data_IF_186378661100
#
_entry.id   IF_186378661100
#
_cell.length_a   1.000
_cell.length_b   1.000
_cell.length_c   1.000
_cell.angle_alpha   90.00
_cell.angle_beta   90.00
_cell.angle_gamma   90.00
#
_symmetry.space_group_name_H-M   'P 1'
#
loop_
_entity.id
_entity.type
_entity.pdbx_description
1 polymer ?
#
# COMPACT_ATOMS: atom_id res chain seq x y z
N UNK A 1 23.85 24.60 95.73
CA UNK A 1 23.37 24.95 94.37
C UNK A 1 23.70 24.34 93.51
N UNK A 2 23.30 23.08 92.86
CA UNK A 2 23.78 22.73 91.84
C UNK A 2 22.92 22.85 90.73
N UNK A 3 23.68 22.86 89.39
CA UNK A 3 23.15 22.90 88.18
C UNK A 3 23.10 21.67 87.90
N UNK A 4 22.14 21.05 86.92
CA UNK A 4 22.12 19.90 86.82
C UNK A 4 22.17 20.31 84.73
N UNK A 5 23.45 19.80 84.61
CA UNK A 5 23.47 20.01 83.09
C UNK A 5 22.74 18.88 82.11
N UNK A 6 21.94 18.72 81.23
CA UNK A 6 21.36 17.69 80.95
C UNK A 6 22.51 17.22 79.46
N UNK A 7 22.79 16.35 79.23
CA UNK A 7 23.70 15.13 78.61
C UNK A 7 22.32 15.17 77.16
N UNK A 8 22.48 16.35 76.36
CA UNK A 8 22.05 16.21 75.15
C UNK A 8 22.89 14.86 74.58
N UNK A 9 22.18 13.83 74.06
CA UNK A 9 22.61 12.44 73.66
C UNK A 9 22.36 12.93 72.32
N UNK A 10 23.82 12.64 71.58
CA UNK A 10 23.79 13.32 70.35
C UNK A 10 23.52 11.58 69.44
N UNK A 11 21.89 11.61 68.83
CA UNK A 11 21.97 10.54 68.11
C UNK A 11 22.30 10.46 66.80
N UNK A 12 23.84 9.96 67.20
CA UNK A 12 24.75 9.83 65.57
C UNK A 12 23.92 8.55 65.13
N UNK A 13 22.85 9.34 63.82
CA UNK A 13 22.07 8.69 62.58
C UNK A 13 23.52 7.77 61.62
N UNK A 14 23.49 6.58 62.02
CA UNK A 14 24.61 5.89 61.21
C UNK A 14 23.90 5.87 59.72
N UNK A 15 24.52 6.97 58.83
CA UNK A 15 24.19 7.00 57.27
C UNK A 15 24.91 5.76 57.13
N UNK A 16 24.40 4.20 57.23
CA UNK A 16 24.99 2.97 55.82
C UNK A 16 25.19 3.89 54.70
N UNK A 17 26.19 4.32 54.47
CA UNK A 17 26.80 5.25 53.09
C UNK A 17 26.72 3.96 52.10
N UNK A 18 25.96 3.40 51.34
CA UNK A 18 26.55 2.50 50.32
C UNK A 18 27.53 2.58 49.86
N UNK A 19 28.73 1.65 50.17
CA UNK A 19 29.97 1.42 49.57
C UNK A 19 30.28 2.00 48.05
N UNK A 20 31.28 2.48 47.83
CA UNK A 20 31.04 3.41 46.63
C UNK A 20 31.58 2.35 45.82
N UNK A 21 31.95 1.30 45.68
CA UNK A 21 32.02 -0.12 45.03
C UNK A 21 30.58 -0.51 44.22
N UNK A 22 29.56 -0.78 45.61
CA UNK A 22 28.33 -1.19 44.90
C UNK A 22 27.46 -0.36 44.63
N UNK A 23 27.82 1.29 44.27
CA UNK A 23 27.03 2.22 44.06
C UNK A 23 28.13 2.34 42.32
N UNK A 24 28.72 2.18 41.95
CA UNK A 24 29.47 2.11 40.69
C UNK A 24 28.83 0.56 39.76
N UNK A 25 28.65 -0.29 40.63
CA UNK A 25 28.41 -1.68 40.10
C UNK A 25 26.84 -1.42 39.57
N UNK A 26 26.13 -0.89 40.81
CA UNK A 26 24.89 -0.45 40.42
C UNK A 26 24.81 0.58 39.33
N UNK A 27 25.72 1.29 38.69
CA UNK A 27 25.28 2.13 38.00
C UNK A 27 25.57 1.99 36.69
N UNK A 28 26.74 1.17 36.38
CA UNK A 28 26.85 0.42 35.40
C UNK A 28 26.08 -1.02 35.03
N UNK A 29 25.59 -1.62 36.23
CA UNK A 29 24.41 -2.39 35.65
C UNK A 29 22.94 -1.72 34.96
N UNK A 30 22.37 -0.49 35.80
CA UNK A 30 21.75 0.46 34.57
C UNK A 30 21.54 1.05 33.88
N UNK A 31 22.79 1.15 33.56
CA UNK A 31 23.16 2.08 31.93
C UNK A 31 23.59 0.65 30.85
N UNK A 32 23.87 -0.24 31.75
CA UNK A 32 24.11 -1.46 30.51
C UNK A 32 22.55 -2.11 29.99
N UNK A 33 21.68 -1.68 30.97
CA UNK A 33 20.22 -2.37 30.67
C UNK A 33 19.47 -1.38 30.24
N UNK A 34 19.71 0.12 30.24
CA UNK A 34 18.95 1.05 29.77
C UNK A 34 19.68 1.10 28.02
N UNK A 35 20.97 0.93 27.71
CA UNK A 35 21.55 0.77 26.51
C UNK A 35 21.26 -0.70 25.48
N UNK A 36 21.28 -1.13 26.43
CA UNK A 36 20.37 -2.60 25.82
C UNK A 36 18.91 -2.49 25.07
N UNK A 37 18.07 -1.41 25.95
CA UNK A 37 16.42 -1.59 25.41
C UNK A 37 16.63 -0.19 24.95
N UNK A 38 16.92 0.47 24.57
CA UNK A 38 17.28 1.80 23.66
C UNK A 38 17.89 1.64 22.12
N UNK A 39 18.73 0.02 22.71
CA UNK A 39 19.38 -0.92 21.34
C UNK A 39 18.16 -1.49 20.89
N UNK A 40 17.04 -2.16 21.25
CA UNK A 40 16.38 -3.13 20.61
C UNK A 40 15.25 -2.34 20.52
N UNK A 41 14.78 -0.29 20.52
CA UNK A 41 13.86 -0.23 20.21
C UNK A 41 14.50 1.07 19.10
N UNK A 42 15.82 1.31 18.91
CA UNK A 42 15.80 2.06 17.66
C UNK A 42 16.19 0.47 16.64
N UNK A 43 16.58 -0.43 17.27
CA UNK A 43 17.20 -1.35 15.86
C UNK A 43 15.26 -1.99 15.47
N UNK A 44 14.32 -2.07 16.38
CA UNK A 44 12.92 -2.10 15.67
C UNK A 44 12.44 -1.19 15.14
N UNK A 45 13.00 0.26 15.19
CA UNK A 45 12.19 1.30 14.45
C UNK A 45 12.81 1.48 13.08
N UNK A 46 14.48 1.09 12.98
CA UNK A 46 15.16 0.64 11.79
C UNK A 46 14.95 -0.61 11.11
N UNK A 47 14.22 -1.26 11.74
CA UNK A 47 14.11 -2.33 10.89
C UNK A 47 12.38 -2.48 10.59
N UNK A 48 11.83 -1.16 10.72
CA UNK A 48 10.56 -0.82 9.57
C UNK A 48 11.50 -0.74 8.38
N UNK A 49 11.63 -1.81 7.70
CA UNK A 49 12.28 -1.88 6.48
C UNK A 49 11.73 -1.03 5.55
N UNK A 50 12.64 0.78 5.11
CA UNK A 50 11.89 0.72 4.12
C UNK A 50 11.92 0.09 2.52
N UNK A 51 10.84 -0.48 2.74
CA UNK A 51 10.38 -1.16 1.18
C UNK A 51 10.63 -0.05 0.67
N UNK A 52 11.57 -0.35 -0.68
CA UNK A 52 11.63 0.61 -1.58
C UNK A 52 10.40 0.51 -2.03
N UNK A 53 9.51 1.49 -2.40
CA UNK A 53 8.52 1.87 -2.73
C UNK A 53 8.53 1.48 -3.79
N UNK A 54 7.12 0.71 -4.69
CA UNK A 54 6.92 -0.20 -5.83
C UNK A 54 6.62 1.01 -6.51
N UNK A 55 7.10 1.51 -7.98
CA UNK A 55 6.01 2.33 -8.94
C UNK A 55 5.34 1.74 -9.92
N UNK A 56 4.47 2.19 -10.36
CA UNK A 56 3.83 0.88 -11.30
C UNK A 56 3.50 2.60 -12.30
N UNK A 57 4.58 3.01 -12.95
CA UNK A 57 4.11 3.72 -14.56
C UNK A 57 3.06 3.71 -15.44
N UNK A 58 2.14 3.97 -15.02
CA UNK A 58 0.66 4.41 -16.24
C UNK A 58 0.39 5.45 -17.18
N UNK A 59 0.06 5.39 -18.34
CA UNK A 59 -0.10 6.46 -19.75
C UNK A 59 -1.18 7.05 -19.14
N UNK A 60 -1.28 7.87 -20.24
CA UNK A 60 -2.63 8.71 -20.42
C UNK A 60 -3.56 7.76 -21.08
N UNK A 61 -5.11 7.10 -20.84
CA UNK A 61 -5.70 6.08 -21.12
C UNK A 61 -6.66 6.85 -22.12
N UNK A 62 -6.10 5.58 -23.92
CA UNK A 62 -7.25 5.74 -25.07
C UNK A 62 -8.22 4.97 -24.93
N UNK A 63 -9.09 6.05 -24.93
CA UNK A 63 -10.62 5.55 -25.18
C UNK A 63 -10.94 4.91 -26.16
N UNK A 64 -11.82 3.77 -26.19
CA UNK A 64 -12.86 3.21 -27.46
C UNK A 64 -13.61 2.56 -26.69
N UNK A 65 -15.01 2.77 -27.86
CA UNK A 65 -16.14 2.28 -27.37
C UNK A 65 -16.61 1.14 -28.31
N UNK A 66 -16.42 0.01 -27.92
CA UNK A 66 -17.24 -1.49 -28.85
C UNK A 66 -18.40 -1.22 -28.67
N UNK A 67 -19.19 -0.85 -28.26
CA UNK A 67 -20.51 -1.05 -28.06
C UNK A 67 -21.46 0.22 -27.27
N UNK A 68 -22.59 0.58 -27.22
CA UNK A 68 -23.30 1.38 -26.80
C UNK A 68 -23.64 0.91 -25.34
N UNK A 69 -22.99 2.07 -24.12
CA UNK A 69 -22.75 2.13 -22.81
C UNK A 69 -21.73 1.27 -22.42
N UNK A 70 -20.82 0.91 -23.50
CA UNK A 70 -19.83 0.15 -22.83
C UNK A 70 -18.21 0.85 -23.08
N UNK A 71 -17.18 1.37 -22.64
CA UNK A 71 -16.79 2.12 -22.94
C UNK A 71 -14.94 1.35 -22.32
N UNK A 72 -14.12 1.50 -22.92
CA UNK A 72 -13.06 0.65 -22.87
C UNK A 72 -11.68 2.12 -23.03
N UNK A 73 -10.89 2.00 -21.56
CA UNK A 73 -9.80 2.71 -21.36
C UNK A 73 -8.87 2.34 -21.17
N UNK A 74 -7.49 2.05 -22.75
CA UNK A 74 -5.98 0.97 -22.44
C UNK A 74 -5.86 2.46 -21.54
N UNK A 75 -4.81 1.70 -20.89
CA UNK A 75 -3.65 2.47 -19.87
C UNK A 75 -2.18 1.75 -20.58
N UNK A 76 -1.14 1.99 -20.73
CA UNK A 76 0.24 1.55 -20.76
C UNK A 76 1.22 0.96 -19.60
N UNK A 77 1.26 0.41 -19.15
CA UNK A 77 1.79 -0.04 -17.79
C UNK A 77 3.56 0.07 -18.22
N UNK A 78 4.03 0.87 -16.95
CA UNK A 78 5.69 0.29 -17.14
C UNK A 78 6.18 -0.30 -15.74
N UNK A 79 5.69 -1.14 -14.81
CA UNK A 79 5.43 -1.78 -13.42
C UNK A 79 6.93 -1.42 -13.04
N UNK A 80 7.45 -2.05 -11.97
CA UNK A 80 8.54 -2.18 -11.21
C UNK A 80 9.09 -3.48 -11.08
N UNK A 81 10.12 -4.15 -11.29
CA UNK A 81 10.12 -5.39 -11.34
C UNK A 81 9.66 -6.44 -10.33
N UNK A 82 8.94 -7.16 -9.70
CA UNK A 82 8.36 -8.04 -8.59
C UNK A 82 7.49 -7.26 -7.88
N UNK A 83 6.32 -6.41 -9.09
CA UNK A 83 5.68 -6.11 -8.60
C UNK A 83 3.97 -7.02 -8.85
N UNK A 84 3.30 -7.90 -8.16
CA UNK A 84 2.57 -8.41 -8.48
C UNK A 84 0.91 -7.93 -7.65
N UNK A 85 0.28 -8.21 -8.16
CA UNK A 85 -1.02 -7.90 -8.05
C UNK A 85 -1.97 -7.49 -6.74
N UNK A 86 -1.18 -8.48 -5.89
CA UNK A 86 -1.55 -8.48 -4.55
C UNK A 86 -1.00 -7.47 -3.54
N UNK A 87 -0.10 -6.84 -4.31
CA UNK A 87 0.57 -5.34 -3.63
C UNK A 87 0.08 -4.43 -3.87
N UNK A 88 -1.27 -3.99 -4.69
CA UNK A 88 -1.39 -2.76 -4.68
C UNK A 88 -3.38 -2.96 -5.62
N UNK A 89 -4.06 -2.37 -4.90
CA UNK A 89 -5.57 -1.38 -5.32
C UNK A 89 -5.63 -0.69 -6.59
N UNK A 90 -6.30 -0.71 -6.73
CA UNK A 90 -6.88 0.60 -7.97
C UNK A 90 -8.26 1.19 -7.48
N UNK A 91 -8.14 2.88 -7.85
CA UNK A 91 -9.20 3.72 -7.62
C UNK A 91 -9.06 4.35 -9.22
N UNK A 92 -9.89 5.10 -8.81
CA UNK A 92 -10.60 6.32 -9.86
C UNK A 92 -10.78 7.06 -9.01
N UNK A 93 -10.47 8.30 -8.99
CA UNK A 93 -10.39 9.16 -8.65
C UNK A 93 -10.82 10.58 -9.92
N UNK A 94 -11.66 11.31 -9.09
CA UNK A 94 -11.80 12.51 -9.78
C UNK A 94 -11.14 13.95 -9.66
N UNK A 95 -11.34 14.43 -10.17
CA UNK A 95 -10.50 16.15 -10.23
C UNK A 95 -10.10 16.61 -8.46
N UNK A 96 -11.83 16.33 -8.04
CA UNK A 96 -11.91 16.82 -6.68
C UNK A 96 -11.27 16.08 -5.75
N UNK A 97 -10.68 15.01 -6.18
CA UNK A 97 -10.16 13.91 -4.99
C UNK A 97 -11.14 12.44 -4.52
N UNK A 98 -12.40 12.85 -5.16
CA UNK A 98 -13.22 11.82 -4.67
C UNK A 98 -12.81 10.49 -5.29
N UNK A 99 -13.19 9.27 -4.84
CA UNK A 99 -12.65 7.99 -5.49
C UNK A 99 -14.12 7.90 -5.84
N UNK A 100 -14.53 7.34 -7.21
CA UNK A 100 -15.65 6.42 -7.75
C UNK A 100 -15.43 4.90 -7.40
N UNK A 101 -16.44 4.60 -6.66
CA UNK A 101 -16.98 2.98 -6.27
C UNK A 101 -16.95 2.03 -7.28
N UNK A 102 -15.87 1.09 -7.22
CA UNK A 102 -15.64 0.39 -7.63
C UNK A 102 -16.84 -1.08 -8.40
N UNK A 103 -16.78 -1.15 -8.87
CA UNK A 103 -17.93 -1.95 -9.57
C UNK A 103 -17.78 -3.79 -9.90
N UNK A 104 -18.92 -4.27 -10.56
CA UNK A 104 -18.35 -5.81 -10.72
C UNK A 104 -18.25 -6.26 -12.08
N UNK A 105 -17.70 -7.07 -12.68
CA UNK A 105 -17.22 -7.31 -13.87
C UNK A 105 -18.13 -8.61 -13.82
N UNK A 106 -18.88 -8.47 -15.11
CA UNK A 106 -19.71 -9.77 -15.66
C UNK A 106 -18.97 -11.31 -15.64
N UNK A 107 -19.98 -11.94 -15.43
CA UNK A 107 -19.30 -13.18 -15.58
C UNK A 107 -18.28 -13.63 -17.30
N UNK A 108 -19.34 -13.03 -18.19
CA UNK A 108 -18.75 -13.10 -19.78
C UNK A 108 -17.19 -12.97 -19.83
N UNK A 109 -16.51 -11.51 -18.76
CA UNK A 109 -15.54 -11.11 -18.60
C UNK A 109 -14.26 -11.83 -18.90
N UNK A 110 -14.06 -12.72 -19.75
CA UNK A 110 -13.67 -14.11 -19.62
C UNK A 110 -12.22 -14.12 -20.70
N UNK A 111 -11.83 -15.31 -21.10
CA UNK A 111 -10.02 -15.08 -22.07
C UNK A 111 -10.82 -14.50 -23.23
N UNK A 112 -9.88 -13.76 -23.85
CA UNK A 112 -9.95 -13.12 -25.27
C UNK A 112 -9.18 -14.04 -26.22
N UNK A 113 -9.59 -13.90 -27.13
CA UNK A 113 -8.72 -14.79 -28.44
C UNK A 113 -7.72 -14.10 -29.06
N UNK A 114 -6.82 -14.59 -29.04
CA UNK A 114 -5.55 -14.14 -29.70
C UNK A 114 -6.04 -12.98 -30.52
N UNK A 115 -5.39 -11.62 -30.84
CA UNK A 115 -5.18 -10.67 -32.15
C UNK A 115 -7.08 -10.19 -31.89
N UNK A 116 -8.06 -10.88 -30.91
CA UNK A 116 -9.39 -10.25 -30.66
C UNK A 116 -9.27 -9.25 -30.06
N UNK A 117 -9.55 -7.56 -30.16
CA UNK A 117 -10.05 -6.58 -29.65
C UNK A 117 -10.92 -6.99 -28.28
N UNK A 118 -11.24 -6.24 -27.27
CA UNK A 118 -12.12 -6.15 -26.31
C UNK A 118 -13.03 -6.12 -27.02
N UNK A 119 -14.66 -6.88 -26.83
CA UNK A 119 -15.54 -6.11 -27.44
C UNK A 119 -16.75 -6.97 -26.45
N UNK A 120 -17.56 -6.21 -26.13
CA UNK A 120 -19.08 -6.27 -25.21
C UNK A 120 -19.55 -8.10 -25.18
N UNK A 121 -19.18 -8.93 -25.96
CA UNK A 121 -18.84 -10.50 -25.84
C UNK A 121 -18.09 -10.98 -24.72
N UNK A 122 -17.03 -10.11 -24.66
CA UNK A 122 -16.22 -10.88 -23.95
C UNK A 122 -15.93 -10.01 -22.55
N UNK A 123 -16.14 -8.70 -22.38
CA UNK A 123 -16.47 -7.87 -21.09
C UNK A 123 -17.42 -7.02 -20.94
N UNK A 124 -18.24 -7.26 -20.86
CA UNK A 124 -19.48 -6.37 -20.67
C UNK A 124 -19.41 -5.14 -20.00
N UNK A 125 -20.79 -4.28 -19.81
CA UNK A 125 -20.94 -3.35 -19.14
C UNK A 125 -20.22 -3.51 -17.61
N UNK A 126 -20.18 -3.24 -16.61
CA UNK A 126 -20.09 -3.23 -15.28
C UNK A 126 -21.37 -2.97 -14.81
N UNK A 127 -21.29 -3.97 -13.62
CA UNK A 127 -22.57 -3.79 -12.87
C UNK A 127 -22.05 -2.77 -11.49
N UNK A 128 -22.51 -1.75 -12.02
CA UNK A 128 -22.11 -0.77 -10.88
C UNK A 128 -21.63 0.46 -11.78
N UNK A 129 -19.83 1.61 -11.49
CA UNK A 129 -19.35 2.23 -12.30
C UNK A 129 -18.42 1.62 -13.04
N UNK A 130 -17.37 0.97 -13.25
CA UNK A 130 -16.42 0.94 -13.42
C UNK A 130 -15.66 -0.46 -12.98
N UNK A 131 -14.70 -1.72 -13.52
CA UNK A 131 -14.18 -2.23 -13.59
C UNK A 131 -12.04 -2.56 -14.19
N UNK A 132 -11.77 -2.64 -13.77
CA UNK A 132 -10.31 -2.81 -14.49
C UNK A 132 -10.03 -4.39 -14.89
N UNK A 133 -9.49 -4.70 -16.25
CA UNK A 133 -8.85 -6.06 -16.88
C UNK A 133 -7.45 -6.07 -17.22
N UNK A 134 -6.92 -6.38 -16.70
CA UNK A 134 -5.27 -6.94 -17.08
C UNK A 134 -5.31 -7.87 -18.19
N UNK A 135 -4.87 -7.37 -19.12
CA UNK A 135 -4.51 -8.39 -20.22
C UNK A 135 -3.69 -8.15 -21.26
N UNK A 136 -3.29 -9.62 -21.59
CA UNK A 136 -1.74 -9.47 -22.17
C UNK A 136 -1.63 -9.24 -23.90
N UNK A 137 -0.76 -8.20 -23.95
CA UNK A 137 -0.28 -7.68 -25.65
C UNK A 137 -0.03 -8.84 -26.34
N UNK A 138 0.73 -9.68 -26.26
CA UNK A 138 0.96 -10.36 -27.18
C UNK A 138 -0.20 -11.88 -28.02
N UNK A 139 -1.26 -12.02 -27.06
CA UNK A 139 -2.16 -12.79 -27.00
C UNK A 139 -3.79 -12.56 -27.16
N UNK A 140 -3.94 -11.06 -26.15
CA UNK A 140 -5.34 -10.55 -26.46
C UNK A 140 -6.05 -10.99 -25.28
N UNK A 141 -5.36 -12.46 -24.53
CA UNK A 141 -6.05 -12.96 -23.40
C UNK A 141 -6.16 -11.78 -22.02
N UNK A 142 -7.10 -11.95 -21.19
CA UNK A 142 -7.19 -11.59 -19.98
C UNK A 142 -6.37 -12.45 -19.02
N UNK A 143 -5.56 -11.36 -18.21
CA UNK A 143 -4.50 -12.35 -17.05
C UNK A 143 -5.31 -12.04 -16.03
N UNK A 144 -5.79 -10.76 -15.70
CA UNK A 144 -6.72 -10.85 -14.28
C UNK A 144 -7.88 -9.33 -14.26
N UNK A 145 -8.83 -9.68 -13.40
CA UNK A 145 -9.53 -8.61 -13.41
C UNK A 145 -9.75 -8.07 -11.75
N UNK A 146 -9.81 -6.42 -11.80
CA UNK A 146 -10.11 -5.87 -10.59
C UNK A 146 -11.70 -5.25 -10.58
N UNK A 147 -11.92 -6.05 -9.13
CA UNK A 147 -13.25 -5.58 -8.92
C UNK A 147 -13.50 -5.10 -7.45
N UNK A 148 -14.77 -4.36 -7.29
CA UNK A 148 -15.04 -4.15 -6.02
C UNK A 148 -14.49 -5.43 -4.54
N UNK A 149 -13.95 -6.14 -5.09
CA UNK A 149 -13.62 -7.34 -4.08
C UNK A 149 -11.87 -7.52 -4.49
N UNK A 150 -11.56 -6.73 -5.32
CA UNK A 150 -9.86 -6.66 -5.43
C UNK A 150 -9.66 -7.16 -6.63
N UNK A 151 -8.42 -7.57 -6.71
CA UNK A 151 -7.75 -8.72 -7.48
C UNK A 151 -8.59 -10.13 -7.91
N UNK A 152 -8.63 -10.76 -8.68
CA UNK A 152 -8.94 -12.23 -8.73
C UNK A 152 -7.86 -12.97 -8.57
N UNK A 153 -6.51 -12.93 -8.93
CA UNK A 153 -5.52 -13.63 -8.69
C UNK A 153 -4.60 -12.69 -8.25
N UNK A 154 -4.31 -12.39 -6.90
CA UNK A 154 -3.38 -11.83 -5.83
C UNK A 154 -1.49 -11.35 -6.24
N UNK A 155 -1.78 -13.13 -6.64
CA UNK A 155 -0.10 -13.52 -6.75
C UNK A 155 -0.12 -12.66 -8.26
N UNK A 156 -0.70 -12.91 -9.04
CA UNK A 156 -0.21 -12.85 -10.54
C UNK A 156 0.78 -11.40 -10.56
N UNK A 157 2.09 -12.01 -11.16
CA UNK A 157 2.92 -11.13 -11.36
C UNK A 157 2.52 -9.92 -12.46
N UNK A 158 2.89 -8.45 -12.36
CA UNK A 158 2.70 -7.30 -13.02
C UNK A 158 4.33 -7.11 -14.15
N UNK A 159 3.73 -7.34 -15.40
CA UNK A 159 5.27 -6.75 -16.13
C UNK A 159 4.85 -5.85 -17.56
N UNK A 160 5.47 -5.28 -18.30
CA UNK A 160 5.13 -4.75 -19.39
C UNK A 160 4.26 -5.16 -20.44
N UNK A 161 4.19 -6.43 -20.50
CA UNK A 161 3.71 -7.47 -21.39
C UNK A 161 2.35 -7.35 -21.17
N UNK A 162 1.51 -6.54 -20.46
CA UNK A 162 0.56 -6.86 -20.21
C UNK A 162 -0.07 -5.17 -20.28
N UNK A 163 -1.23 -4.91 -20.14
CA UNK A 163 -2.20 -3.70 -20.66
C UNK A 163 -3.57 -3.62 -19.44
N UNK A 164 -3.60 -2.33 -18.88
CA UNK A 164 -4.65 -2.49 -17.64
C UNK A 164 -5.93 -1.32 -19.02
N UNK A 165 -6.86 -2.12 -18.67
CA UNK A 165 -8.33 -1.81 -19.62
C UNK A 165 -9.34 -1.28 -18.21
N UNK A 166 -9.70 0.34 -18.72
CA UNK A 166 -10.51 0.55 -17.43
C UNK A 166 -12.05 0.60 -17.64
N UNK A 167 -12.79 -0.45 -17.96
CA UNK A 167 -14.24 -1.28 -18.59
C UNK A 167 -15.39 -0.10 -17.34
N UNK A 168 -15.86 1.04 -18.06
CA UNK A 168 -16.78 1.65 -17.48
C UNK A 168 -17.93 1.93 -18.08
N UNK A 169 -19.63 2.01 -17.72
CA UNK A 169 -20.55 1.95 -18.08
C UNK A 169 -20.98 3.48 -18.52
N UNK A 170 -19.69 5.11 -18.68
CA UNK A 170 -20.25 5.54 -19.10
C UNK A 170 -18.88 6.56 -19.34
N UNK A 171 -18.77 7.13 -20.42
CA UNK A 171 -17.07 8.22 -20.99
C UNK A 171 -16.88 8.60 -19.63
N UNK A 172 -15.48 8.18 -20.05
CA UNK A 172 -14.46 9.20 -18.71
C UNK A 172 -13.95 9.80 -19.61
N UNK A 173 -13.90 10.48 -20.95
CA UNK A 173 -13.00 10.55 -21.93
C UNK A 173 -13.32 12.73 -21.51
N UNK A 174 -12.38 13.44 -21.15
CA UNK A 174 -12.86 14.42 -20.70
C UNK A 174 -12.94 14.85 -19.72
N UNK A 175 -13.26 13.59 -18.42
CA UNK A 175 -13.81 13.97 -16.81
C UNK A 175 -12.71 14.72 -15.99
N UNK A 176 -11.62 14.73 -16.61
CA UNK A 176 -10.44 14.43 -16.34
C UNK A 176 -9.85 13.71 -14.91
N UNK A 177 -10.67 12.39 -14.65
CA UNK A 177 -10.40 11.71 -13.62
C UNK A 177 -9.12 10.75 -14.10
N UNK A 178 -8.87 10.00 -13.29
CA UNK A 178 -7.34 9.80 -12.99
C UNK A 178 -7.62 8.20 -12.43
N UNK A 179 -6.69 7.27 -13.04
CA UNK A 179 -6.35 5.86 -11.76
C UNK A 179 -5.53 6.08 -11.46
N UNK A 180 -5.86 6.10 -10.14
CA UNK A 180 -4.59 5.53 -8.87
C UNK A 180 -4.11 4.31 -8.66
N UNK A 181 -3.00 3.70 -8.56
CA UNK A 181 -2.82 2.60 -7.38
C UNK A 181 -2.11 2.91 -6.54
N UNK A 182 -2.28 2.36 -5.39
CA UNK A 182 -2.46 2.46 -3.86
C UNK A 182 -2.19 1.30 -3.15
N UNK A 183 -1.23 1.21 -2.22
CA UNK A 183 -0.82 -0.14 -1.32
C UNK A 183 -2.16 -0.57 -0.37
N UNK A 184 -2.06 -2.16 -0.75
CA UNK A 184 -3.39 -2.84 0.04
C UNK A 184 -2.19 -3.60 0.95
N UNK A 185 -0.89 -3.67 1.12
CA UNK A 185 -0.32 -4.59 1.80
C UNK A 185 0.96 -3.82 2.40
N UNK A 186 2.07 -4.55 3.47
CA UNK A 186 3.19 -3.76 3.64
C UNK A 186 4.08 -3.33 2.56
N UNK A 187 4.05 -3.65 1.20
CA UNK A 187 4.47 -2.93 0.70
C UNK A 187 3.87 -1.63 -0.10
N UNK A 188 4.49 -0.87 -0.43
CA UNK A 188 4.25 0.69 -0.33
C UNK A 188 4.51 0.64 -2.31
N UNK A 189 3.25 0.89 -2.37
CA UNK A 189 2.70 1.18 -4.20
C UNK A 189 2.19 2.52 -4.63
N UNK A 190 2.78 2.86 -5.84
CA UNK A 190 2.06 4.19 -5.93
C UNK A 190 2.40 4.37 -7.00
N UNK A 191 1.49 4.64 -7.73
CA UNK A 191 1.20 5.04 -9.52
C UNK A 191 0.32 5.78 -10.17
N UNK A 192 0.07 6.60 -11.36
CA UNK A 192 -1.13 7.20 -11.35
C UNK A 192 -1.03 7.45 -13.14
N UNK A 193 -2.47 7.27 -13.70
CA UNK A 193 -2.20 7.60 -15.15
C UNK A 193 -2.80 9.35 -15.11
N UNK A 194 -2.54 9.36 -16.52
CA UNK A 194 -2.98 10.80 -16.96
C UNK A 194 -4.32 10.78 -16.88
N UNK A 195 -4.77 11.88 -16.95
CA UNK A 195 -6.70 12.41 -17.05
C UNK A 195 -7.04 11.51 -18.18
N UNK A 196 -8.20 11.02 -18.37
CA UNK A 196 -9.38 10.38 -19.08
C UNK A 196 -9.95 11.26 -19.99
#
# INVERSE_FOLDING_TARGET
>A
MQLLNPLRARIRARRRGVSPIIATILLVAITVVLAAVLYVLISGLTHTGASTPYTLGMSSPTQSNPATGIYFNAITMSPQNGLTTGMFGLALKSPTGTSVAVGTAPAACKWVVAGTAFTSTNCGAPTGNWYVVLYWLGNGSIANVYTSGGWSTPTFPVTNSEQLVVVSATSLAGTSDTLSAFSTGSSSVSGQSGPF
#
